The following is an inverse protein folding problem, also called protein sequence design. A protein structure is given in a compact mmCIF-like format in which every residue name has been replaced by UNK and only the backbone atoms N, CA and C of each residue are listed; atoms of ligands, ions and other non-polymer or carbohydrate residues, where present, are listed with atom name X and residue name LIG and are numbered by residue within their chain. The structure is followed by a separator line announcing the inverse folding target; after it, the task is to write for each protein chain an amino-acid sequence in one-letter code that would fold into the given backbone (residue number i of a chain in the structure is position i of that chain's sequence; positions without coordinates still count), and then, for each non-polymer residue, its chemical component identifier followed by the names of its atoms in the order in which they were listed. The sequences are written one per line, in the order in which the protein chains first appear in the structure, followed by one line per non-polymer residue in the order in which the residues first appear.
data_IF_915208352427
#
_entry.id   IF_915208352427
#
_cell.length_a   1.000
_cell.length_b   1.000
_cell.length_c   1.000
_cell.angle_alpha   90.00
_cell.angle_beta   90.00
_cell.angle_gamma   90.00
#
_symmetry.space_group_name_H-M   'P 1'
#
loop_
_entity.id
_entity.type
_entity.pdbx_description
1 polymer ?
#
# COMPACT_ATOMS: atom_id res chain seq x y z
N UNK A 1 9.92 13.74 13.66
CA UNK A 1 9.39 12.63 13.24
C UNK A 1 7.80 12.80 13.10
N UNK A 2 7.17 11.79 12.38
CA UNK A 2 6.11 11.47 12.31
C UNK A 2 5.30 10.80 13.35
N UNK A 3 5.72 10.65 14.64
CA UNK A 3 5.03 9.59 15.86
C UNK A 3 3.75 9.44 15.42
N UNK A 4 3.20 10.71 16.41
CA UNK A 4 2.28 10.85 16.19
C UNK A 4 0.99 10.37 15.32
N UNK A 5 1.24 10.60 13.86
CA UNK A 5 0.14 10.09 12.83
C UNK A 5 0.98 8.69 13.21
N UNK A 6 1.80 7.70 13.70
CA UNK A 6 2.22 6.56 13.26
C UNK A 6 1.23 5.73 14.32
N UNK A 7 1.47 6.04 15.78
CA UNK A 7 0.38 6.07 16.76
C UNK A 7 -1.16 5.73 16.45
N UNK A 8 -1.76 6.63 15.81
CA UNK A 8 -3.09 7.02 14.78
C UNK A 8 -3.22 5.97 14.25
N UNK A 9 -1.97 5.94 13.38
CA UNK A 9 -2.37 4.10 12.36
C UNK A 9 -2.33 3.20 13.00
N UNK A 10 -1.80 3.38 14.15
CA UNK A 10 -1.86 1.66 15.19
C UNK A 10 -2.86 1.72 16.17
N UNK A 11 -3.34 2.42 15.84
CA UNK A 11 -4.70 2.85 16.44
C UNK A 11 -6.17 2.44 16.34
N UNK A 12 -5.78 2.89 14.92
CA UNK A 12 -6.62 2.82 13.57
C UNK A 12 -6.78 1.41 13.18
N UNK A 13 -5.93 0.32 13.59
CA UNK A 13 -6.17 -0.73 13.23
C UNK A 13 -5.06 -1.34 12.29
N UNK A 14 -4.25 -0.64 11.69
CA UNK A 14 -3.67 -0.78 10.76
C UNK A 14 -1.96 -1.76 11.48
N UNK A 15 -1.91 -2.65 10.78
CA UNK A 15 -1.01 -3.95 11.04
C UNK A 15 0.20 -3.91 10.43
N UNK A 16 1.27 -4.50 11.15
CA UNK A 16 2.35 -4.84 10.27
C UNK A 16 2.22 -5.95 9.59
N UNK A 17 2.38 -6.14 7.99
CA UNK A 17 1.90 -7.05 7.10
C UNK A 17 3.25 -7.71 6.56
N UNK A 18 3.85 -6.84 6.18
CA UNK A 18 5.31 -7.00 5.82
C UNK A 18 6.42 -6.11 6.27
N UNK A 19 7.68 -6.34 6.00
CA UNK A 19 8.64 -5.48 5.52
C UNK A 19 9.61 -5.66 4.25
N UNK A 20 10.09 -4.34 3.96
CA UNK A 20 11.22 -4.43 3.25
C UNK A 20 12.74 -4.27 3.57
N UNK A 21 13.35 -5.32 3.39
CA UNK A 21 14.75 -5.56 4.10
C UNK A 21 15.31 -5.71 3.29
N UNK A 22 17.09 -6.33 3.40
CA UNK A 22 18.24 -5.94 2.60
C UNK A 22 18.41 -7.92 2.34
N UNK A 23 18.76 -7.95 1.57
CA UNK A 23 19.27 -9.87 1.36
C UNK A 23 20.27 -9.87 0.04
N UNK A 24 21.55 -9.96 0.09
CA UNK A 24 22.75 -9.59 -0.42
C UNK A 24 22.35 -8.46 -1.44
N UNK A 25 22.28 -7.37 -0.66
CA UNK A 25 22.60 -5.77 -1.34
C UNK A 25 21.18 -5.81 -2.55
N UNK A 26 20.52 -6.48 -2.47
CA UNK A 26 19.24 -6.38 -3.34
C UNK A 26 17.98 -5.94 -1.62
N UNK A 27 17.02 -5.28 -2.41
CA UNK A 27 15.37 -5.22 -1.82
C UNK A 27 15.27 -6.11 -1.44
N UNK A 28 14.31 -6.53 -0.66
CA UNK A 28 13.45 -8.12 -0.80
C UNK A 28 12.13 -7.40 0.06
N UNK A 29 11.03 -8.40 -0.57
CA UNK A 29 10.07 -8.34 0.92
C UNK A 29 9.89 -9.39 1.32
N UNK A 30 9.77 -9.01 3.01
CA UNK A 30 9.49 -10.06 3.81
C UNK A 30 8.06 -9.93 4.42
N UNK A 31 7.09 -11.19 4.18
CA UNK A 31 5.93 -11.05 4.15
C UNK A 31 5.34 -11.82 5.74
N UNK A 32 4.28 -10.90 6.03
CA UNK A 32 3.47 -11.58 7.61
C UNK A 32 2.61 -11.46 7.39
N UNK A 33 1.71 -12.08 8.41
CA UNK A 33 0.71 -12.80 8.72
C UNK A 33 -0.62 -11.47 8.50
N UNK A 34 -1.73 -12.01 7.16
CA UNK A 34 -2.59 -10.86 6.81
C UNK A 34 -1.90 -10.41 5.32
N UNK A 35 -0.63 -10.53 4.82
CA UNK A 35 -0.12 -10.18 3.63
C UNK A 35 -1.07 -10.88 2.52
N UNK A 36 -1.74 -11.20 2.88
CA UNK A 36 -2.48 -12.83 1.47
C UNK A 36 -3.74 -12.54 1.99
N UNK A 37 -4.05 -11.73 3.06
CA UNK A 37 -5.66 -11.30 3.00
C UNK A 37 -6.20 -11.01 2.03
N UNK A 38 -7.00 -11.81 1.01
CA UNK A 38 -7.93 -10.95 0.35
C UNK A 38 -8.49 -9.82 0.21
N UNK A 39 -8.47 -8.17 -0.05
CA UNK A 39 -9.35 -7.26 0.83
C UNK A 39 -8.49 -6.47 -0.35
N UNK A 40 -9.29 -5.43 -0.80
CA UNK A 40 -8.61 -3.78 -1.17
C UNK A 40 -8.28 -3.32 -0.08
N UNK A 41 -7.50 -2.53 0.19
CA UNK A 41 -6.82 -1.60 1.43
C UNK A 41 -6.11 -0.93 1.25
N UNK A 42 -5.17 0.21 1.99
CA UNK A 42 -4.53 1.17 2.09
C UNK A 42 -3.13 0.70 2.87
N UNK A 43 -2.29 0.94 2.58
CA UNK A 43 -0.52 0.81 2.95
C UNK A 43 0.36 2.00 3.67
N UNK A 44 1.09 1.86 4.51
CA UNK A 44 1.84 2.69 4.99
C UNK A 44 3.55 2.08 4.78
N UNK A 45 4.26 2.41 4.30
CA UNK A 45 5.83 2.77 4.78
C UNK A 45 6.23 3.27 5.64
N UNK A 46 7.20 3.16 6.91
CA UNK A 46 7.36 3.47 7.79
C UNK A 46 8.80 2.75 8.20
N UNK A 47 9.90 3.60 8.32
CA UNK A 47 11.21 3.79 8.61
C UNK A 47 11.46 3.37 10.14
N UNK A 48 12.56 3.04 10.11
CA UNK A 48 13.15 2.59 12.02
C UNK A 48 13.24 3.64 12.75
N UNK A 49 12.97 4.59 12.16
CA UNK A 49 13.31 6.17 13.35
C UNK A 49 11.95 7.34 12.86
N UNK A 50 10.92 6.43 12.77
CA UNK A 50 9.58 6.81 12.58
C UNK A 50 8.85 8.11 11.70
N UNK A 51 9.54 7.48 10.49
CA UNK A 51 9.49 8.35 9.38
C UNK A 51 8.41 7.66 8.42
N UNK A 52 7.29 8.26 8.22
CA UNK A 52 6.32 8.10 6.54
C UNK A 52 6.76 8.36 5.86
N UNK A 53 7.55 7.28 4.70
CA UNK A 53 7.70 7.37 3.55
C UNK A 53 6.89 7.48 2.72
N UNK A 54 5.82 6.32 2.37
CA UNK A 54 4.90 6.35 1.89
C UNK A 54 3.46 6.35 1.67
N UNK A 55 2.60 6.32 1.51
CA UNK A 55 0.85 5.70 1.48
C UNK A 55 0.40 5.40 0.67
N UNK A 56 0.14 4.30 0.03
CA UNK A 56 -0.73 4.13 -1.14
C UNK A 56 -2.05 2.97 -1.22
N UNK A 57 -2.54 2.15 -1.91
CA UNK A 57 -3.48 1.65 -2.05
C UNK A 57 -3.42 -0.13 -2.94
N UNK A 58 -3.86 -0.99 -2.16
CA UNK A 58 -3.97 -2.05 -3.00
C UNK A 58 -5.49 -2.71 -3.22
N UNK A 59 -5.57 -3.42 -4.55
CA UNK A 59 -6.78 -3.89 -4.87
C UNK A 59 -6.94 -4.99 -4.46
N UNK A 60 -6.06 -5.83 -4.33
CA UNK A 60 -6.47 -7.79 -3.93
C UNK A 60 -5.76 -8.32 -2.71
N UNK A 61 -4.47 -7.86 -2.57
CA UNK A 61 -4.11 -8.47 -1.07
C UNK A 61 -2.36 -7.48 -1.08
N UNK A 62 -2.47 -6.95 -0.13
CA UNK A 62 -0.80 -7.11 -0.01
C UNK A 62 0.58 -6.82 -0.07
N UNK A 63 0.50 -8.66 -0.70
CA UNK A 63 2.10 -9.45 -1.14
C UNK A 63 1.85 -8.82 -2.59
N UNK A 64 0.69 -9.10 -3.30
CA UNK A 64 0.52 -8.62 -4.61
C UNK A 64 1.25 -7.02 -5.28
N UNK A 65 0.67 -6.21 -4.28
CA UNK A 65 1.00 -5.38 -4.31
C UNK A 65 2.56 -5.03 -4.22
N UNK A 66 3.06 -5.39 -3.07
CA UNK A 66 4.58 -5.25 -2.84
C UNK A 66 5.32 -6.09 -3.75
N UNK A 67 4.94 -7.30 -4.61
CA UNK A 67 5.46 -7.65 -5.65
C UNK A 67 5.16 -6.52 -6.67
N UNK A 68 4.21 -6.30 -7.05
CA UNK A 68 4.61 -5.12 -8.60
C UNK A 68 5.59 -3.80 -8.12
N UNK A 69 5.54 -3.63 -6.86
CA UNK A 69 6.46 -2.42 -6.47
C UNK A 69 8.02 -3.03 -6.75
N UNK A 70 8.64 -4.06 -6.21
CA UNK A 70 9.48 -5.21 -6.24
C UNK A 70 9.98 -5.35 -7.64
N UNK A 71 9.19 -5.69 -8.55
CA UNK A 71 8.76 -5.82 -9.87
C UNK A 71 9.23 -5.11 -11.06
N UNK A 72 8.82 -3.89 -10.63
CA UNK A 72 9.16 -2.53 -11.67
C UNK A 72 10.80 -2.38 -11.11
N UNK A 73 11.24 -2.29 -9.86
CA UNK A 73 12.68 -1.94 -9.50
C UNK A 73 13.40 -3.04 -10.28
N UNK A 74 13.28 -4.31 -10.02
CA UNK A 74 13.72 -5.49 -10.62
C UNK A 74 14.42 -5.27 -11.99
N UNK A 75 12.82 -4.88 -12.64
CA UNK A 75 12.50 -5.00 -14.09
C UNK A 75 14.03 -4.09 -14.81
N UNK A 76 13.75 -3.19 -13.98
CA UNK A 76 14.32 -1.62 -14.71
C UNK A 76 16.36 -2.11 -14.44
N UNK A 77 16.82 -2.68 -13.95
CA UNK A 77 18.25 -3.08 -13.50
C UNK A 77 18.14 -4.20 -14.48
N UNK A 78 17.45 -5.23 -14.59
CA UNK A 78 17.52 -5.84 -15.99
C UNK A 78 17.54 -5.49 -17.27
N UNK A 79 16.64 -4.85 -17.50
CA UNK A 79 16.21 -4.43 -18.87
C UNK A 79 16.30 -3.51 -19.66
N UNK A 80 17.37 -2.53 -18.60
CA UNK A 80 18.06 -1.16 -19.33
C UNK A 80 16.43 0.03 -19.79
N UNK A 81 15.25 -0.29 -19.49
CA UNK A 81 14.02 0.34 -19.80
C UNK A 81 14.16 1.40 -19.20
N UNK A 82 13.67 2.43 -19.92
CA UNK A 82 13.47 3.86 -18.64
C UNK A 82 12.27 3.21 -18.03
N UNK A 83 11.90 3.68 -16.61
CA UNK A 83 11.22 3.44 -15.62
C UNK A 83 10.54 5.01 -15.29
N UNK A 84 9.38 5.30 -15.03
CA UNK A 84 9.06 6.53 -14.10
C UNK A 84 10.27 7.16 -13.32
N UNK A 85 10.45 8.08 -13.23
CA UNK A 85 11.37 8.33 -12.01
C UNK A 85 10.46 8.41 -10.71
N UNK A 86 9.46 8.74 -10.42
CA UNK A 86 8.70 8.46 -9.40
C UNK A 86 8.78 7.15 -8.66
N UNK A 87 9.15 6.03 -9.60
CA UNK A 87 9.06 4.60 -8.90
C UNK A 87 10.58 4.08 -8.68
N UNK A 88 11.34 4.49 -9.42
CA UNK A 88 13.02 4.61 -9.38
C UNK A 88 13.21 5.71 -8.26
N UNK A 89 12.69 6.44 -7.49
CA UNK A 89 12.97 7.04 -6.50
C UNK A 89 12.23 6.42 -5.10
N UNK A 90 11.06 5.90 -5.02
CA UNK A 90 10.68 4.69 -4.03
C UNK A 90 11.51 3.83 -3.75
N UNK A 91 11.86 3.25 -4.67
CA UNK A 91 13.16 1.97 -4.37
C UNK A 91 14.25 2.21 -3.92
N UNK A 92 15.15 3.64 -4.33
CA UNK A 92 16.48 4.32 -4.10
C UNK A 92 16.09 4.78 -2.00
N UNK A 93 14.82 5.23 -1.88
CA UNK A 93 14.45 5.91 -0.41
C UNK A 93 14.46 4.44 0.19
N UNK A 94 13.79 3.55 -0.38
CA UNK A 94 14.33 2.37 0.61
C UNK A 94 15.21 1.63 0.66
N UNK A 95 15.95 1.49 -0.34
CA UNK A 95 17.32 1.33 -0.35
C UNK A 95 18.19 2.22 0.65
N UNK A 96 18.10 3.27 0.30
CA UNK A 96 18.80 4.26 1.61
C UNK A 96 19.23 3.84 2.95
N UNK A 97 17.57 3.60 3.21
CA UNK A 97 16.82 3.30 4.48
C UNK A 97 17.73 2.13 5.23
N UNK A 98 17.46 0.97 4.10
CA UNK A 98 18.15 -0.48 4.42
C UNK A 98 19.49 -0.39 4.67
N UNK A 99 20.23 0.14 3.81
CA UNK A 99 21.68 0.56 3.66
C UNK A 99 22.15 1.08 4.70
N UNK A 100 21.59 1.95 5.54
CA UNK A 100 21.61 2.73 6.71
C UNK A 100 21.35 2.14 7.86
N UNK A 101 21.17 0.80 8.01
CA UNK A 101 20.67 0.03 9.06
C UNK A 101 19.46 0.38 9.61
N UNK A 102 18.52 1.04 9.14
CA UNK A 102 17.20 1.21 9.33
C UNK A 102 16.11 0.08 9.07
N UNK A 103 14.85 -0.28 9.55
CA UNK A 103 14.03 -1.13 9.24
C UNK A 103 13.14 -0.47 8.62
N UNK A 104 12.25 -1.14 7.40
CA UNK A 104 10.95 -0.47 7.01
C UNK A 104 10.36 -1.07 6.64
N UNK A 105 9.09 -0.72 7.72
CA UNK A 105 8.10 -1.86 7.87
C UNK A 105 6.73 -1.70 6.88
N UNK A 106 5.98 -2.11 6.61
CA UNK A 106 4.61 -1.68 6.05
C UNK A 106 3.55 -1.87 6.90
N UNK A 107 2.43 -0.89 7.13
CA UNK A 107 1.53 -1.45 8.40
C UNK A 107 0.41 -1.17 6.85
N UNK A 108 -0.95 -1.97 7.10
CA UNK A 108 -1.99 -2.49 6.56
C UNK A 108 -3.31 -2.40 6.95
N UNK A 109 -3.98 -2.23 6.38
CA UNK A 109 -5.43 -2.24 6.69
C UNK A 109 -6.69 -2.31 5.53
N UNK A 110 -7.83 -3.53 6.00
CA UNK A 110 -8.04 -3.64 4.77
C UNK A 110 -9.32 -2.59 4.46
N UNK A 111 -9.90 -2.10 3.50
CA UNK A 111 -11.08 -1.16 3.14
C UNK A 111 -12.43 -1.65 3.68
N UNK A 112 -13.29 -0.88 4.03
CA UNK A 112 -14.64 -1.26 3.93
C UNK A 112 -15.16 -1.23 2.56
N UNK A 113 -16.22 -2.85 2.49
CA UNK A 113 -16.32 -3.25 1.20
C UNK A 113 -17.84 -3.21 1.08
N UNK A 114 -19.10 -2.37 0.68
CA UNK A 114 -20.01 -2.70 0.45
C UNK A 114 -21.22 -2.77 -0.61
N UNK A 115 -21.75 -4.00 -0.25
CA UNK A 115 -22.12 -4.62 -1.80
C UNK A 115 -23.74 -4.09 -2.49
N UNK A 116 -24.05 -3.37 -3.20
CA UNK A 116 -25.12 -2.44 -3.67
C UNK A 116 -25.70 -3.35 -4.59
N UNK A 117 -27.80 -3.76 -4.39
CA UNK A 117 -28.01 -4.25 -6.15
C UNK A 117 -27.87 -3.36 -6.77
N UNK A 118 -27.59 -3.54 -7.75
CA UNK A 118 -27.71 -3.29 -9.47
C UNK A 118 -28.02 -3.59 -10.26
N UNK A 119 -29.44 -3.55 -11.00
CA UNK A 119 -30.05 -4.36 -12.19
C UNK A 119 -29.46 -4.47 -13.03
N UNK A 120 -29.16 -5.65 -13.77
CA UNK A 120 -28.75 -5.21 -15.00
C UNK A 120 -28.84 -4.59 -15.99
N UNK A 121 -28.07 -3.71 -16.84
CA UNK A 121 -28.54 -2.43 -17.43
C UNK A 121 -29.97 -2.91 -18.80
N UNK A 122 -29.12 -4.08 -19.08
CA UNK A 122 -30.52 -5.11 -20.49
C UNK A 122 -31.78 -5.59 -19.12
N UNK A 123 -32.76 -5.21 -19.46
CA UNK A 123 -33.98 -5.89 -18.70
C UNK A 123 -33.92 -7.26 -19.22
N UNK A 124 -33.76 -7.80 -20.31
CA UNK A 124 -34.59 -8.86 -20.70
C UNK A 124 -32.77 -9.88 -20.39
N UNK A 125 -31.82 -9.51 -19.42
CA UNK A 125 -30.62 -9.97 -18.86
C UNK A 125 -30.59 -9.91 -17.26
N UNK A 126 -32.12 -8.77 -16.37
CA UNK A 126 -31.89 -9.18 -15.34
C UNK A 126 -32.92 -10.32 -14.80
N UNK A 127 -32.67 -11.01 -13.72
CA UNK A 127 -32.98 -12.19 -12.94
C UNK A 127 -33.68 -11.78 -11.80
N UNK A 128 -34.34 -12.61 -11.14
CA UNK A 128 -35.07 -12.37 -9.79
C UNK A 128 -33.48 -12.57 -8.51
N UNK A 129 -32.42 -12.63 -9.20
CA UNK A 129 -31.21 -12.47 -7.82
C UNK A 129 -30.70 -11.19 -8.82
N UNK A 130 -30.91 -9.66 -8.16
CA UNK A 130 -30.27 -9.13 -8.51
C UNK A 130 -28.67 -8.98 -8.82
N UNK A 131 -27.36 -8.55 -9.86
CA UNK A 131 -26.83 -8.19 -9.51
C UNK A 131 -25.96 -7.28 -8.21
N UNK A 132 -25.21 -7.68 -7.73
CA UNK A 132 -24.07 -7.27 -6.71
C UNK A 132 -23.12 -5.79 -7.23
N UNK A 133 -23.36 -4.42 -7.27
CA UNK A 133 -22.14 -3.94 -7.24
C UNK A 133 -21.70 -3.83 -6.08
N UNK A 134 -20.28 -4.38 -6.33
CA UNK A 134 -19.20 -3.91 -5.18
C UNK A 134 -18.46 -2.60 -4.98
N UNK A 135 -18.35 -2.31 -3.74
CA UNK A 135 -18.18 -0.41 -2.98
C UNK A 135 -16.71 -0.58 -2.74
N UNK A 136 -15.74 -0.13 -3.12
CA UNK A 136 -14.82 -0.20 -1.62
C UNK A 136 -14.43 0.85 -1.14
N UNK A 137 -13.43 1.83 -0.35
CA UNK A 137 -13.61 2.89 0.16
C UNK A 137 -12.03 2.99 0.37
N UNK A 138 -11.12 1.97 -0.64
CA UNK A 138 -9.83 2.11 -0.70
C UNK A 138 -9.30 3.53 -1.21
N UNK A 139 -9.61 3.97 -2.28
CA UNK A 139 -8.71 5.36 -3.26
C UNK A 139 -9.57 6.39 -1.76
N UNK A 140 -10.59 6.17 -1.44
CA UNK A 140 -11.07 7.85 -0.31
C UNK A 140 -9.83 7.78 0.64
N UNK A 141 -9.93 6.42 1.22
CA UNK A 141 -9.09 6.01 2.39
C UNK A 141 -7.89 6.46 2.72
N UNK A 142 -7.06 6.39 1.05
CA UNK A 142 -5.95 6.95 0.84
C UNK A 142 -5.96 7.94 0.74
N UNK A 143 -6.66 8.86 0.04
CA UNK A 143 -6.61 9.96 0.05
C UNK A 143 -6.85 11.06 1.14
N UNK A 144 -7.60 10.41 2.36
CA UNK A 144 -7.97 11.12 3.33
C UNK A 144 -6.72 10.58 4.67
N UNK A 145 -5.36 9.59 4.27
CA UNK A 145 -4.56 9.40 4.87
C UNK A 145 -3.48 10.47 4.43
N UNK A 146 -3.41 10.72 3.00
CA UNK A 146 -2.49 11.45 2.66
C UNK A 146 -2.80 13.17 3.44
N UNK A 147 -4.17 13.18 3.19
CA UNK A 147 -4.59 14.70 3.55
C UNK A 147 -3.96 14.92 4.99
N UNK A 148 -4.45 13.68 5.87
CA UNK A 148 -4.21 14.12 7.44
C UNK A 148 -2.52 14.16 7.52
N UNK A 149 -2.10 13.50 7.02
CA UNK A 149 -0.25 13.36 7.10
C UNK A 149 -0.26 15.21 6.86
N UNK A 150 -0.51 15.45 5.62
CA UNK A 150 -0.50 16.70 5.11
C UNK A 150 -0.58 17.98 6.01
N UNK A 151 -1.83 18.01 6.78
CA UNK A 151 -2.45 19.05 7.60
C UNK A 151 -1.97 18.71 8.69
N UNK A 152 -0.81 17.36 9.19
CA UNK A 152 0.04 17.66 10.41
C UNK A 152 1.24 18.37 10.16
N UNK A 153 1.70 17.58 9.20
CA UNK A 153 2.93 18.01 9.04
C UNK A 153 3.58 19.25 7.68
N UNK A 154 2.25 19.76 7.24
CA UNK A 154 2.28 20.86 5.99
C UNK A 154 3.06 20.21 4.83
N UNK A 155 3.74 18.82 4.36
CA UNK A 155 4.34 18.38 3.50
C UNK A 155 3.98 16.78 3.15
N UNK A 156 4.06 16.49 1.83
CA UNK A 156 3.68 15.29 1.43
C UNK A 156 4.47 13.93 2.11
N UNK A 157 4.02 12.75 2.18
CA UNK A 157 5.13 11.87 2.93
C UNK A 157 5.63 11.21 1.98
#
# INVERSE_FOLDING_TARGET
MHTEYITDLKDSGYTNTANWILSDGLIEAEYLDGSEAESPGTYVWVSGDSEVLYIGEYGYYVKYRMNQHWSSWSKTTRSNQKMDESKLQKGDIILEHLMAGKSVKIYSKPASVVHIEAPHPLKSHQTDVPDMLRLDTKSNDEANLIDAFIKTYETKP
#
